data_IF_987245060543
#
_entry.id   IF_987245060543
#
_cell.length_a   1.000
_cell.length_b   1.000
_cell.length_c   1.000
_cell.angle_alpha   90.00
_cell.angle_beta   90.00
_cell.angle_gamma   90.00
#
_symmetry.space_group_name_H-M   'P 1'
#
loop_
_entity.id
_entity.type
_entity.pdbx_description
1 polymer ?
#
# COMPACT_ATOMS: atom_id res chain seq x y z
N UNK A 1 10.26 -19.46 -14.47
CA UNK A 1 8.54 -18.95 -15.89
C UNK A 1 7.39 -19.09 -14.47
N UNK A 2 7.41 -19.36 -13.09
CA UNK A 2 6.15 -19.37 -12.53
C UNK A 2 5.93 -17.82 -11.67
N UNK A 3 7.23 -16.94 -12.11
CA UNK A 3 7.00 -15.36 -11.27
C UNK A 3 6.28 -14.11 -12.50
N UNK A 4 6.27 -14.58 -13.70
CA UNK A 4 5.70 -14.35 -14.51
C UNK A 4 4.00 -14.29 -14.41
N UNK A 5 3.35 -15.34 -14.16
CA UNK A 5 2.31 -15.49 -13.91
C UNK A 5 1.73 -14.82 -12.58
N UNK A 6 2.07 -14.98 -12.20
CA UNK A 6 1.95 -14.37 -10.37
C UNK A 6 1.85 -12.70 -10.30
N UNK A 7 2.92 -11.75 -11.05
CA UNK A 7 2.66 -10.69 -10.98
C UNK A 7 1.80 -10.17 -12.03
N UNK A 8 1.46 -11.06 -13.25
CA UNK A 8 0.63 -10.65 -14.10
C UNK A 8 -0.92 -11.21 -13.67
N UNK A 9 -0.88 -11.91 -12.84
CA UNK A 9 -2.60 -12.69 -12.13
C UNK A 9 -2.77 -11.22 -11.19
N UNK A 10 -1.51 -10.97 -10.14
CA UNK A 10 -1.74 -9.30 -9.49
C UNK A 10 -1.93 -8.16 -10.44
N UNK A 11 -1.79 -7.62 -11.58
CA UNK A 11 -2.02 -6.85 -12.29
C UNK A 11 -3.27 -7.08 -13.23
N UNK A 12 -3.88 -8.09 -13.33
CA UNK A 12 -4.80 -8.13 -13.63
C UNK A 12 -6.13 -8.81 -12.50
N UNK A 13 -5.69 -8.56 -11.45
CA UNK A 13 -6.92 -8.25 -10.34
C UNK A 13 -7.80 -6.66 -10.06
N UNK A 14 -7.17 -6.04 -10.98
CA UNK A 14 -7.99 -4.61 -10.85
C UNK A 14 -6.74 -3.39 -11.28
N UNK A 15 -7.57 -2.35 -12.34
CA UNK A 15 -6.78 -1.04 -12.60
C UNK A 15 -5.85 -0.62 -11.56
N UNK A 16 -6.65 -0.87 -10.21
CA UNK A 16 -6.27 -0.29 -9.05
C UNK A 16 -4.65 -0.31 -8.65
N UNK A 17 -4.32 -1.70 -8.97
CA UNK A 17 -2.72 -2.67 -8.66
C UNK A 17 -1.99 -1.75 -9.74
N UNK A 18 -2.26 -0.97 -11.17
CA UNK A 18 -1.60 -0.43 -11.74
C UNK A 18 -0.85 0.81 -11.50
N UNK A 19 -1.15 1.43 -10.85
CA UNK A 19 -1.14 2.80 -9.94
C UNK A 19 -0.89 3.00 -8.81
N UNK A 20 -0.76 2.06 -8.24
CA UNK A 20 -1.41 2.22 -6.67
C UNK A 20 -0.68 0.24 -5.84
N UNK A 21 0.14 0.35 -5.07
CA UNK A 21 1.05 -0.78 -4.99
C UNK A 21 -0.27 -1.51 -4.23
N UNK A 22 -0.88 -0.42 -2.76
CA UNK A 22 -1.51 -1.09 -1.46
C UNK A 22 -3.23 -0.07 -1.71
N UNK A 23 -4.21 -0.52 -2.95
CA UNK A 23 -5.20 0.28 -2.98
C UNK A 23 -6.34 -0.20 -1.69
N UNK A 24 -5.69 -1.28 -0.67
CA UNK A 24 -6.73 -1.40 -0.11
C UNK A 24 -6.39 -0.80 1.19
N UNK A 25 -5.45 -0.39 1.29
CA UNK A 25 -4.73 -0.03 2.66
C UNK A 25 -4.81 1.50 2.66
N UNK A 26 -5.02 2.18 1.20
CA UNK A 26 -5.34 3.63 0.79
C UNK A 26 -7.18 3.69 1.01
N UNK A 27 -7.57 2.89 0.70
CA UNK A 27 -9.19 2.57 0.94
C UNK A 27 -9.38 2.71 2.52
N UNK A 28 -8.84 2.10 3.15
CA UNK A 28 -9.24 1.67 4.72
C UNK A 28 -8.96 3.27 5.53
N UNK A 29 -7.64 3.47 4.99
CA UNK A 29 -6.77 5.29 5.24
C UNK A 29 -7.96 6.31 5.26
N UNK A 30 -8.48 6.17 4.17
CA UNK A 30 -9.43 7.53 3.30
C UNK A 30 -10.72 7.10 4.26
N UNK A 31 -10.98 5.83 4.65
CA UNK A 31 -12.63 5.86 5.51
C UNK A 31 -12.40 5.74 6.39
N UNK A 32 -11.21 5.32 7.77
CA UNK A 32 -10.55 5.18 8.53
C UNK A 32 -10.93 6.78 9.16
N UNK A 33 -10.19 7.89 7.86
CA UNK A 33 -9.98 8.86 8.28
C UNK A 33 -11.25 10.21 8.68
N UNK A 34 -12.46 9.47 6.98
CA UNK A 34 -13.63 10.02 7.07
C UNK A 34 -14.42 10.20 8.48
N UNK A 35 -14.54 8.83 8.84
CA UNK A 35 -14.58 8.06 10.24
C UNK A 35 -14.76 9.12 11.19
N UNK A 36 -12.84 9.24 11.43
CA UNK A 36 -12.56 9.78 12.56
C UNK A 36 -12.98 11.37 12.72
N UNK A 37 -12.96 11.64 11.09
CA UNK A 37 -13.46 13.63 11.31
C UNK A 37 -14.91 13.77 12.20
N UNK A 38 -15.56 12.76 12.06
CA UNK A 38 -16.93 13.17 12.34
C UNK A 38 -17.21 12.81 13.82
N UNK A 39 -16.51 12.81 14.35
CA UNK A 39 -16.17 11.85 16.10
C UNK A 39 -14.62 12.62 16.72
N UNK A 40 -13.94 13.17 16.15
CA UNK A 40 -12.56 13.25 16.26
C UNK A 40 -12.61 13.68 17.82
N UNK A 41 -11.93 12.35 18.47
CA UNK A 41 -11.27 12.78 20.00
C UNK A 41 -9.67 12.77 19.98
N UNK A 42 -9.13 13.78 21.04
CA UNK A 42 -7.81 13.95 21.00
C UNK A 42 -6.96 12.81 20.74
N UNK A 43 -6.73 11.74 21.55
CA UNK A 43 -6.48 10.52 21.58
C UNK A 43 -6.65 9.83 20.28
N UNK A 44 -7.49 9.78 18.98
CA UNK A 44 -7.22 9.23 17.92
C UNK A 44 -6.80 10.51 16.96
N UNK A 45 -6.41 11.74 17.23
CA UNK A 45 -5.44 12.63 16.52
C UNK A 45 -4.06 11.96 16.96
N UNK A 46 -3.50 11.37 17.62
CA UNK A 46 -2.79 11.01 18.21
C UNK A 46 -2.19 9.40 17.66
N UNK A 47 -2.96 8.52 18.09
CA UNK A 47 -2.99 7.03 16.94
C UNK A 47 -2.94 6.87 15.55
N UNK A 48 -3.96 8.06 15.60
CA UNK A 48 -4.09 7.45 13.49
C UNK A 48 -3.13 7.85 12.88
N UNK A 49 -1.93 8.90 13.55
CA UNK A 49 -0.50 8.98 12.58
C UNK A 49 0.31 7.80 13.07
N UNK A 50 0.22 6.97 13.90
CA UNK A 50 1.32 5.92 14.59
C UNK A 50 0.56 5.00 13.74
N UNK A 51 -0.63 4.57 13.28
CA UNK A 51 -1.21 4.07 12.68
C UNK A 51 -0.98 3.52 11.56
N UNK A 52 -0.76 4.44 10.54
CA UNK A 52 -0.50 5.21 9.51
C UNK A 52 0.79 4.75 9.42
N UNK A 53 1.98 5.29 10.39
CA UNK A 53 3.50 4.72 10.49
C UNK A 53 3.77 3.22 10.43
N UNK A 54 2.43 1.90 11.47
CA UNK A 54 2.75 0.63 11.49
C UNK A 54 2.02 -0.31 9.99
N UNK A 55 1.10 1.00 9.20
CA UNK A 55 0.79 0.13 7.69
C UNK A 55 1.87 0.82 6.94
N UNK A 56 2.73 1.58 6.72
CA UNK A 56 4.02 1.96 5.59
C UNK A 56 4.91 0.91 6.36
N UNK A 57 5.58 0.31 7.62
CA UNK A 57 6.09 -0.52 8.28
C UNK A 57 6.18 -1.77 7.36
N UNK A 58 4.83 -2.41 7.81
CA UNK A 58 4.29 -2.92 7.18
C UNK A 58 3.90 -3.39 5.96
N UNK A 59 3.35 -2.45 5.11
CA UNK A 59 3.46 -2.27 3.46
C UNK A 59 5.41 -2.09 2.99
N UNK A 60 6.88 -1.90 3.35
CA UNK A 60 7.65 -2.00 3.63
C UNK A 60 8.06 -3.46 4.10
N UNK A 61 7.51 -4.16 4.63
CA UNK A 61 8.28 -5.34 4.76
C UNK A 61 7.43 -6.37 3.79
N UNK A 62 6.31 -6.10 3.40
CA UNK A 62 5.49 -7.06 2.18
C UNK A 62 6.58 -6.54 1.14
N UNK A 63 6.99 -5.50 0.92
CA UNK A 63 7.69 -5.68 -0.43
C UNK A 63 8.95 -5.91 -0.40
N UNK A 64 9.44 -5.59 0.53
CA UNK A 64 10.99 -6.46 1.52
C UNK A 64 11.01 -7.95 0.70
N UNK A 65 10.00 -8.64 1.03
CA UNK A 65 9.61 -10.14 0.79
C UNK A 65 9.76 -10.28 -0.46
N UNK A 66 9.11 -9.36 -0.98
CA UNK A 66 7.94 -9.69 -2.70
C UNK A 66 9.68 -9.23 -3.37
N UNK A 67 10.89 -8.72 -3.53
CA UNK A 67 12.09 -8.05 -3.69
C UNK A 67 12.78 -9.09 -3.20
N UNK A 68 12.72 -10.11 -2.75
CA UNK A 68 13.60 -11.44 -1.97
C UNK A 68 13.07 -12.54 -3.58
N UNK A 69 11.47 -12.43 -3.67
CA UNK A 69 10.86 -13.56 -4.74
C UNK A 69 10.95 -13.45 -5.69
N UNK A 70 10.64 -11.66 -5.93
CA UNK A 70 10.90 -11.53 -7.67
C UNK A 70 11.78 -10.69 -8.25
N UNK A 71 13.09 -9.99 -7.42
CA UNK A 71 13.95 -9.63 -7.53
C UNK A 71 14.13 -8.49 -8.35
N UNK A 72 14.48 -8.01 -9.77
CA UNK A 72 14.49 -6.79 -10.63
C UNK A 72 13.16 -6.66 -11.19
N UNK A 73 12.29 -7.58 -11.37
CA UNK A 73 10.72 -7.52 -11.80
C UNK A 73 10.08 -6.70 -10.75
N UNK A 74 10.02 -6.69 -9.52
CA UNK A 74 9.54 -6.04 -8.74
C UNK A 74 10.01 -4.43 -8.59
N UNK A 75 11.89 -4.79 -8.82
CA UNK A 75 12.48 -3.17 -9.15
C UNK A 75 11.79 -2.51 -9.83
N UNK A 76 11.72 -3.07 -11.13
CA UNK A 76 10.55 -2.21 -12.15
C UNK A 76 9.49 -1.89 -12.13
N UNK A 77 8.89 -2.91 -11.31
CA UNK A 77 7.37 -2.74 -10.84
C UNK A 77 7.48 -1.32 -9.95
N UNK A 78 8.37 -1.17 -9.01
CA UNK A 78 8.02 -0.32 -7.57
C UNK A 78 8.42 0.80 -8.63
N UNK A 79 9.03 1.20 -10.39
CA UNK A 79 9.39 2.27 -10.64
C UNK A 79 8.65 2.79 -11.34
N UNK A 80 7.47 2.02 -11.89
CA UNK A 80 6.23 2.55 -12.64
C UNK A 80 4.75 3.02 -11.48
N UNK A 81 4.96 2.34 -10.38
CA UNK A 81 3.84 2.61 -9.33
C UNK A 81 4.13 3.12 -7.80
N UNK A 82 3.10 3.56 -7.08
CA UNK A 82 3.64 4.74 -5.73
C UNK A 82 3.08 3.52 -4.56
N UNK A 83 3.41 3.81 -3.33
CA UNK A 83 3.06 2.90 -2.43
C UNK A 83 1.46 2.78 -2.27
N UNK A 84 0.84 3.87 -1.98
CA UNK A 84 -0.29 4.56 -1.31
C UNK A 84 -1.19 5.40 -2.11
N UNK A 85 -0.57 6.65 -1.96
CA UNK A 85 -1.38 7.67 -2.67
C UNK A 85 -0.29 8.82 -3.04
N UNK A 86 -0.60 9.69 -4.32
CA UNK A 86 0.41 10.76 -3.99
C UNK A 86 0.01 11.75 -2.95
N UNK A 87 0.95 12.69 -2.35
CA UNK A 87 0.77 13.28 -1.05
C UNK A 87 1.14 12.35 0.20
N UNK A 88 1.08 11.26 0.17
CA UNK A 88 1.23 10.34 1.72
C UNK A 88 2.21 9.41 1.65
N UNK A 89 3.94 9.81 1.12
CA UNK A 89 4.57 9.19 0.37
C UNK A 89 4.64 8.44 -0.74
#
# INVERSE_FOLDING_TARGET
MAGISALRQKKTLGVSFKYIRHPQYTGLLLLSFGMMAEWATLPMLILYPVMIGMYIRLAKREEKDMLVEFGDQYRAYMKETKMFIPFIV
#
